data_IF_475325065352
#
_entry.id   IF_475325065352
#
_cell.length_a   1.000
_cell.length_b   1.000
_cell.length_c   1.000
_cell.angle_alpha   90.00
_cell.angle_beta   90.00
_cell.angle_gamma   90.00
#
_symmetry.space_group_name_H-M   'P 1'
#
loop_
_entity.id
_entity.type
_entity.pdbx_description
1 polymer ?
#
# COMPACT_ATOMS: atom_id res chain seq x y z
N UNK A 1 -32.95 0.44 15.76
CA UNK A 1 -32.05 -0.91 15.44
C UNK A 1 -31.60 -0.67 13.99
N UNK A 2 -29.98 -0.01 14.01
CA UNK A 2 -29.35 0.54 13.10
C UNK A 2 -28.55 -0.96 12.81
N UNK A 3 -28.58 -1.22 11.01
CA UNK A 3 -27.80 -2.23 10.44
C UNK A 3 -26.29 -1.91 10.14
N UNK A 4 -25.71 -2.47 11.69
CA UNK A 4 -24.15 -2.34 11.36
C UNK A 4 -23.28 -3.47 10.18
N UNK A 5 -24.12 -3.59 8.95
CA UNK A 5 -23.72 -4.67 7.86
C UNK A 5 -23.18 -3.86 7.14
N UNK A 6 -23.19 -2.64 6.46
CA UNK A 6 -22.42 -2.35 6.01
C UNK A 6 -20.38 -1.51 5.74
N UNK A 7 -19.98 -2.31 6.43
CA UNK A 7 -18.94 -2.45 6.98
C UNK A 7 -17.94 -3.41 6.51
N UNK A 8 -18.54 -4.49 6.29
CA UNK A 8 -17.79 -6.25 5.86
C UNK A 8 -17.45 -6.10 4.53
N UNK A 9 -18.68 -5.35 3.49
CA UNK A 9 -18.39 -5.48 2.13
C UNK A 9 -17.40 -4.87 1.21
N UNK A 10 -16.74 -3.83 2.05
CA UNK A 10 -15.56 -2.79 1.22
C UNK A 10 -14.21 -3.43 1.85
N UNK A 11 -14.27 -4.69 3.00
CA UNK A 11 -12.88 -5.41 3.17
C UNK A 11 -12.74 -6.59 2.16
N UNK A 12 -14.07 -6.77 1.46
CA UNK A 12 -13.45 -8.27 0.72
C UNK A 12 -13.37 -8.65 -0.59
N UNK A 13 -12.53 -7.32 -1.09
CA UNK A 13 -11.84 -7.43 -2.66
C UNK A 13 -10.23 -6.92 -2.93
N UNK A 14 -9.39 -7.60 -1.65
CA UNK A 14 -8.23 -7.48 -1.23
C UNK A 14 -7.31 -9.29 -1.00
N UNK A 15 -8.33 -10.08 -1.75
CA UNK A 15 -7.90 -11.89 -1.27
C UNK A 15 -6.92 -12.21 -2.89
N UNK A 16 -5.84 -11.31 -2.31
CA UNK A 16 -4.22 -11.65 -3.21
C UNK A 16 -4.52 -13.46 -3.42
N UNK A 17 -4.23 -13.46 -5.37
CA UNK A 17 -4.02 -14.61 -5.22
C UNK A 17 -3.22 -14.18 -6.04
N UNK A 18 -1.99 -14.04 -5.49
CA UNK A 18 0.01 -13.91 -6.28
C UNK A 18 0.40 -15.44 -6.09
N UNK A 19 -0.34 -15.92 -7.31
CA UNK A 19 0.31 -17.52 -8.08
C UNK A 19 0.62 -16.76 -9.28
N UNK A 20 2.32 -16.75 -8.91
CA UNK A 20 3.79 -17.02 -9.76
C UNK A 20 2.66 -16.56 -11.28
N UNK A 21 2.74 -15.04 -12.03
CA UNK A 21 2.75 -14.95 -13.64
C UNK A 21 4.26 -14.23 -13.49
N UNK A 22 5.10 -14.53 -14.08
CA UNK A 22 6.64 -14.51 -14.04
C UNK A 22 7.32 -13.90 -15.46
N UNK A 23 5.95 -12.85 -15.93
CA UNK A 23 5.60 -12.00 -16.53
C UNK A 23 6.41 -10.48 -16.15
N UNK A 24 7.67 -10.02 -16.14
CA UNK A 24 7.93 -9.38 -15.49
C UNK A 24 7.12 -7.52 -16.94
N UNK A 25 6.23 -7.19 -16.05
CA UNK A 25 5.60 -6.36 -16.49
C UNK A 25 6.07 -5.05 -16.40
N UNK A 26 6.32 -4.34 -17.49
CA UNK A 26 7.17 -2.86 -18.02
C UNK A 26 5.63 -1.74 -17.03
N UNK A 27 5.85 -1.04 -15.93
CA UNK A 27 4.87 -0.60 -14.98
C UNK A 27 5.61 0.45 -15.99
N UNK A 28 4.84 1.72 -16.56
CA UNK A 28 4.64 3.02 -17.05
C UNK A 28 3.67 3.83 -16.85
N UNK A 29 3.86 5.61 -17.13
CA UNK A 29 2.56 6.44 -16.56
C UNK A 29 1.47 5.91 -17.13
N UNK A 30 1.58 5.45 -18.52
CA UNK A 30 -0.10 5.22 -19.31
C UNK A 30 -0.24 4.00 -18.45
N UNK A 31 0.31 2.98 -18.13
CA UNK A 31 -0.39 1.70 -17.52
C UNK A 31 -0.91 1.94 -15.95
N UNK A 32 0.22 3.20 -15.14
CA UNK A 32 -0.58 3.83 -13.87
C UNK A 32 -2.18 4.35 -14.66
N UNK A 33 -2.42 5.24 -15.24
CA UNK A 33 -3.35 6.14 -15.26
C UNK A 33 -4.66 4.69 -15.97
N UNK A 34 -4.42 4.23 -16.97
CA UNK A 34 -5.30 2.62 -16.63
C UNK A 34 -5.90 2.61 -15.93
N UNK A 35 -4.59 1.78 -14.83
CA UNK A 35 -4.74 1.33 -13.81
C UNK A 35 -6.05 2.01 -12.77
N UNK A 36 -5.69 3.17 -12.67
CA UNK A 36 -6.46 4.37 -11.91
C UNK A 36 -7.61 4.38 -12.23
N UNK A 37 -7.60 4.32 -13.52
CA UNK A 37 -9.31 4.42 -14.37
C UNK A 37 -10.17 3.29 -14.11
N UNK A 38 -9.81 2.12 -13.97
CA UNK A 38 -9.82 0.84 -14.12
C UNK A 38 -10.95 0.94 -13.08
N UNK A 39 -10.00 1.27 -11.79
CA UNK A 39 -10.87 1.60 -10.25
C UNK A 39 -11.18 2.21 -9.94
N UNK A 40 -11.20 3.25 -10.57
CA UNK A 40 -12.53 4.52 -10.36
C UNK A 40 -13.94 4.21 -11.40
N UNK A 41 -13.60 3.17 -11.98
CA UNK A 41 -14.99 2.93 -12.82
C UNK A 41 -15.73 1.68 -11.93
N UNK A 42 -14.64 0.65 -11.91
CA UNK A 42 -15.16 -0.43 -10.26
C UNK A 42 -15.89 0.33 -9.09
N UNK A 43 -15.34 1.64 -8.86
CA UNK A 43 -15.82 1.83 -7.90
C UNK A 43 -17.06 2.47 -7.71
N UNK A 44 -17.47 3.17 -9.33
CA UNK A 44 -18.62 4.01 -9.30
C UNK A 44 -20.22 2.28 -9.85
N UNK A 45 -19.57 1.19 -10.43
CA UNK A 45 -20.18 0.28 -10.84
C UNK A 45 -20.11 -0.50 -9.59
N UNK A 46 -19.56 -0.76 -8.38
CA UNK A 46 -19.24 -1.08 -7.36
C UNK A 46 -20.81 -1.58 -6.15
N UNK A 47 -21.51 -0.35 -6.19
CA UNK A 47 -22.76 -0.51 -5.23
C UNK A 47 -23.88 -1.05 -6.23
N UNK A 48 -23.44 -1.01 -7.35
CA UNK A 48 -24.69 -1.66 -8.27
C UNK A 48 -24.51 -2.77 -8.18
N UNK A 49 -23.62 -3.35 -8.63
CA UNK A 49 -23.08 -5.00 -8.39
C UNK A 49 -23.12 -5.54 -7.40
N UNK A 50 -23.09 -5.29 -6.36
CA UNK A 50 -23.01 -5.40 -4.65
C UNK A 50 -24.59 -5.36 -4.78
N UNK A 51 -25.52 -4.48 -5.28
CA UNK A 51 -27.05 -4.96 -4.94
C UNK A 51 -27.44 -5.87 -6.15
N UNK A 52 -26.56 -5.93 -6.67
CA UNK A 52 -27.31 -7.29 -7.89
C UNK A 52 -27.06 -8.62 -6.91
N UNK A 53 -25.81 -8.76 -6.38
CA UNK A 53 -25.18 -10.24 -5.78
C UNK A 53 -26.21 -10.35 -4.68
N UNK A 54 -26.49 -9.03 -3.70
CA UNK A 54 -27.03 -9.38 -2.59
C UNK A 54 -28.71 -10.08 -2.42
N UNK A 55 -29.14 -9.81 -3.83
CA UNK A 55 -30.57 -10.33 -4.00
C UNK A 55 -30.86 -11.41 -3.49
N UNK A 56 -31.98 -12.01 -2.72
CA UNK A 56 -31.87 -13.63 -2.66
C UNK A 56 -32.21 -14.29 -3.92
N UNK A 57 -33.25 -13.75 -4.54
CA UNK A 57 -33.23 -14.32 -5.96
C UNK A 57 -31.89 -14.07 -6.95
N UNK A 58 -30.08 -13.85 -6.61
CA UNK A 58 -29.55 -13.57 -7.38
C UNK A 58 -29.11 -15.10 -8.13
N UNK A 59 -28.82 -15.58 -9.34
CA UNK A 59 -28.75 -16.15 -10.51
C UNK A 59 -27.44 -16.29 -10.70
N UNK A 60 -27.03 -17.45 -11.51
CA UNK A 60 -25.83 -17.79 -12.38
C UNK A 60 -25.98 -16.52 -12.97
N UNK A 61 -26.74 -16.18 -13.42
CA UNK A 61 -26.85 -15.48 -14.74
C UNK A 61 -26.70 -13.87 -14.17
N UNK A 62 -27.32 -13.47 -13.26
CA UNK A 62 -27.26 -12.15 -12.63
C UNK A 62 -25.51 -11.57 -12.41
N UNK A 63 -24.76 -13.01 -11.68
CA UNK A 63 -23.79 -13.38 -11.46
C UNK A 63 -22.53 -13.00 -12.73
N UNK A 64 -22.92 -13.70 -13.52
CA UNK A 64 -22.38 -13.03 -15.18
C UNK A 64 -22.32 -12.22 -15.72
N UNK A 65 -23.37 -11.78 -15.59
CA UNK A 65 -23.91 -9.74 -15.61
C UNK A 65 -23.29 -9.48 -15.16
N UNK A 66 -22.71 -9.56 -13.90
CA UNK A 66 -21.75 -8.47 -12.56
C UNK A 66 -20.42 -9.07 -13.14
N UNK A 67 -19.89 -9.74 -13.38
CA UNK A 67 -18.80 -9.82 -14.42
C UNK A 67 -18.26 -9.53 -15.85
N UNK A 68 -19.75 -9.36 -16.42
CA UNK A 68 -19.09 -8.92 -18.06
C UNK A 68 -18.88 -7.23 -17.50
N UNK A 69 -20.05 -6.68 -16.89
CA UNK A 69 -19.64 -5.40 -16.42
C UNK A 69 -18.14 -4.90 -15.40
N UNK A 70 -17.87 -5.89 -15.03
CA UNK A 70 -15.98 -5.41 -14.90
C UNK A 70 -15.42 -5.76 -15.67
N UNK A 71 -15.51 -6.75 -16.50
CA UNK A 71 -14.66 -6.77 -17.61
C UNK A 71 -14.62 -5.53 -18.53
N UNK A 72 -15.91 -5.12 -19.25
CA UNK A 72 -15.99 -4.00 -20.10
C UNK A 72 -15.57 -2.78 -18.56
N UNK A 73 -15.74 -2.49 -18.08
CA UNK A 73 -14.86 -1.45 -16.84
C UNK A 73 -13.57 -1.38 -17.14
N UNK A 74 -12.79 -2.74 -17.07
CA UNK A 74 -11.18 -2.86 -17.38
C UNK A 74 -11.06 -2.47 -18.22
N UNK A 75 -11.79 -3.36 -19.88
CA UNK A 75 -11.33 -2.78 -20.82
C UNK A 75 -11.81 -1.03 -21.41
N UNK A 76 -12.63 -0.41 -20.98
CA UNK A 76 -12.79 1.00 -21.10
C UNK A 76 -11.54 1.82 -20.48
N UNK A 77 -10.70 1.32 -19.68
CA UNK A 77 -9.87 2.00 -18.83
C UNK A 77 -8.76 1.38 -19.71
N UNK A 78 -8.48 1.32 -20.69
CA UNK A 78 -7.29 0.53 -21.82
C UNK A 78 -7.31 -0.43 -21.39
N UNK A 79 -7.38 -1.57 -20.66
CA UNK A 79 -6.57 -2.64 -20.36
C UNK A 79 -7.12 -4.22 -21.52
N UNK A 80 -6.11 -4.69 -22.50
CA UNK A 80 -6.97 -5.79 -23.01
C UNK A 80 -7.99 -6.82 -22.19
N UNK A 81 -7.49 -7.30 -21.25
CA UNK A 81 -8.08 -8.58 -20.76
C UNK A 81 -7.87 -7.75 -18.99
N UNK A 82 -8.79 -8.83 -18.38
CA UNK A 82 -8.90 -8.74 -17.12
C UNK A 82 -7.13 -9.60 -16.48
N UNK A 83 -7.28 -10.09 -17.64
CA UNK A 83 -5.72 -11.22 -17.00
C UNK A 83 -4.51 -10.22 -16.78
N UNK A 84 -4.59 -9.08 -18.02
CA UNK A 84 -3.28 -8.02 -17.95
C UNK A 84 -4.12 -6.87 -16.74
N UNK A 85 -4.94 -6.48 -16.47
CA UNK A 85 -5.28 -6.06 -15.59
C UNK A 85 -5.19 -6.34 -14.24
N UNK A 86 -5.14 -7.65 -13.55
CA UNK A 86 -5.04 -8.46 -12.51
C UNK A 86 -3.20 -8.57 -12.49
N UNK A 87 -2.11 -8.50 -13.77
CA UNK A 87 -1.14 -8.57 -13.60
C UNK A 87 -0.98 -7.29 -13.23
N UNK A 88 -0.92 -6.16 -13.91
CA UNK A 88 -0.68 -4.49 -14.17
C UNK A 88 -0.94 -3.87 -12.24
N UNK A 89 -2.17 -4.83 -11.50
CA UNK A 89 -2.65 -4.91 -10.38
C UNK A 89 -1.18 -5.43 -9.36
N UNK A 90 -0.73 -6.17 -9.67
CA UNK A 90 0.30 -7.19 -9.09
C UNK A 90 1.41 -6.42 -9.04
N UNK A 91 2.42 -5.67 -9.95
CA UNK A 91 3.03 -5.07 -10.17
C UNK A 91 3.31 -3.33 -9.66
N UNK A 92 1.84 -2.56 -9.76
CA UNK A 92 1.79 -2.06 -9.06
C UNK A 92 1.58 -1.52 -7.88
N UNK A 93 0.84 -2.79 -7.43
CA UNK A 93 0.86 -3.00 -5.85
C UNK A 93 2.41 -3.18 -5.33
N UNK A 94 2.57 -4.38 -5.36
CA UNK A 94 4.42 -4.41 -5.07
C UNK A 94 5.11 -3.43 -5.32
N UNK A 95 5.32 -2.43 -6.39
CA UNK A 95 5.96 -0.81 -6.28
C UNK A 95 5.51 -0.41 -5.50
N UNK A 96 4.57 -0.13 -5.17
CA UNK A 96 3.39 1.07 -4.24
C UNK A 96 4.21 0.64 -2.57
N UNK A 97 3.87 -0.63 -2.46
CA UNK A 97 4.31 -1.38 -1.21
C UNK A 97 5.95 -0.79 -0.84
N UNK A 98 6.80 -0.94 -1.73
CA UNK A 98 8.24 -0.83 -2.05
C UNK A 98 7.67 1.04 -1.68
N UNK A 99 7.68 1.59 -2.30
CA UNK A 99 7.49 3.14 -2.64
C UNK A 99 7.09 3.63 -0.79
N UNK A 100 5.58 3.08 -0.43
CA UNK A 100 5.23 3.30 1.12
C UNK A 100 6.60 2.59 1.91
N UNK A 101 7.18 1.32 1.76
CA UNK A 101 7.90 1.06 3.01
C UNK A 101 9.05 1.61 3.09
N UNK A 102 9.75 2.47 1.61
CA UNK A 102 11.04 3.45 1.76
C UNK A 102 10.50 4.59 2.37
N UNK A 103 9.38 5.04 2.09
CA UNK A 103 9.18 6.90 2.83
C UNK A 103 8.92 6.66 4.19
N UNK A 104 8.47 5.06 4.90
CA UNK A 104 8.50 5.43 6.24
C UNK A 104 9.56 5.06 6.97
N UNK A 105 10.23 4.25 6.38
CA UNK A 105 11.88 4.29 7.14
C UNK A 105 12.58 5.04 6.94
N UNK A 106 12.29 6.14 5.56
CA UNK A 106 12.90 7.68 5.79
C UNK A 106 12.47 8.16 6.82
N UNK A 107 11.42 7.93 7.46
CA UNK A 107 10.44 8.96 8.20
C UNK A 107 11.33 8.74 9.70
N UNK A 108 11.22 7.18 9.77
CA UNK A 108 11.54 6.54 11.08
C UNK A 108 13.38 7.18 10.95
N UNK A 109 13.69 7.34 10.19
CA UNK A 109 15.28 7.63 10.29
C UNK A 109 15.49 9.26 10.87
N UNK A 110 14.31 10.02 10.06
CA UNK A 110 14.18 11.34 10.53
C UNK A 110 13.66 11.81 12.10
N UNK A 111 12.76 10.85 12.50
CA UNK A 111 12.15 11.02 13.33
C UNK A 111 13.29 10.50 14.77
N UNK A 112 14.29 9.54 14.33
CA UNK A 112 15.41 8.95 15.44
C UNK A 112 16.33 10.08 15.57
N UNK A 113 16.63 10.80 14.13
CA UNK A 113 17.77 11.75 14.37
C UNK A 113 16.97 12.82 15.46
N UNK A 114 16.17 13.75 14.75
CA UNK A 114 15.29 14.42 15.83
C UNK A 114 15.02 14.28 17.31
N UNK A 115 14.49 13.19 17.69
CA UNK A 115 14.26 12.73 18.85
C UNK A 115 15.75 12.61 20.01
N UNK A 116 17.23 12.08 18.69
CA UNK A 116 18.15 12.14 19.52
C UNK A 116 18.82 13.50 19.91
N UNK A 117 18.17 14.34 19.09
CA UNK A 117 18.90 15.65 19.10
C UNK A 117 18.02 16.15 20.03
N UNK A 118 16.93 15.99 20.57
CA UNK A 118 15.96 16.84 21.84
C UNK A 118 16.30 15.92 22.93
N UNK A 119 16.78 14.73 22.76
CA UNK A 119 17.46 13.68 24.59
C UNK A 119 18.74 14.36 24.46
N UNK A 120 19.64 14.64 23.55
CA UNK A 120 20.93 15.09 23.79
C UNK A 120 20.84 16.21 24.56
N UNK A 121 19.63 17.40 24.25
CA UNK A 121 19.73 18.75 24.70
C UNK A 121 18.87 18.43 26.40
N UNK A 122 18.52 17.34 26.59
CA UNK A 122 17.61 17.45 27.18
C UNK A 122 19.09 16.84 28.74
N UNK A 123 20.04 16.25 28.33
CA UNK A 123 21.09 15.51 29.29
C UNK A 123 21.92 16.64 29.54
N UNK A 124 22.27 17.85 28.11
CA UNK A 124 23.05 18.94 28.22
C UNK A 124 22.57 20.12 29.06
N UNK A 125 21.16 19.69 29.67
CA UNK A 125 21.02 20.37 30.11
C UNK A 125 20.95 20.71 31.84
N UNK A 126 21.51 21.98 32.59
CA UNK A 126 22.04 21.81 33.86
C UNK A 126 20.63 21.79 35.16
N UNK A 127 19.76 22.05 34.43
CA UNK A 127 18.65 21.68 35.48
C UNK A 127 18.33 20.29 35.68
N UNK A 128 18.35 19.34 35.02
CA UNK A 128 17.93 18.27 34.61
C UNK A 128 18.92 16.95 35.51
N UNK A 129 18.05 16.01 36.78
CA UNK A 129 19.27 15.68 37.76
C UNK A 129 20.35 15.01 37.16
N UNK A 130 21.76 14.48 37.68
CA UNK A 130 21.94 13.38 37.16
C UNK A 130 21.86 11.79 37.15
N UNK A 131 21.13 11.49 38.25
CA UNK A 131 20.17 10.30 38.22
C UNK A 131 19.25 10.23 36.91
N UNK A 132 18.38 11.68 36.94
CA UNK A 132 17.76 11.13 35.69
C UNK A 132 18.39 11.49 34.47
N UNK A 133 19.27 11.76 33.93
CA UNK A 133 20.78 11.95 32.81
C UNK A 133 20.93 10.73 32.49
N UNK A 134 21.41 9.58 33.92
CA UNK A 134 21.86 7.95 33.51
C UNK A 134 20.78 7.35 32.54
N UNK A 135 19.27 7.55 33.56
CA UNK A 135 18.56 6.61 33.15
C UNK A 135 18.18 7.10 31.82
N UNK A 136 18.15 7.98 31.39
CA UNK A 136 18.09 9.04 29.62
C UNK A 136 18.79 8.37 28.97
N UNK A 137 20.36 8.12 29.23
CA UNK A 137 21.04 7.54 28.60
C UNK A 137 20.98 6.14 28.02
N UNK A 138 20.76 5.46 29.18
CA UNK A 138 20.96 4.34 29.22
C UNK A 138 19.03 3.53 28.27
N UNK A 139 18.08 4.73 28.77
CA UNK A 139 17.01 4.06 27.84
C UNK A 139 17.35 4.74 26.29
N UNK A 140 18.31 5.71 25.97
CA UNK A 140 18.63 5.88 24.53
C UNK A 140 19.35 4.76 24.33
N UNK A 141 20.25 4.59 24.57
CA UNK A 141 21.21 3.27 23.72
C UNK A 141 20.22 2.11 24.19
N UNK A 142 19.30 1.88 25.03
CA UNK A 142 18.32 0.68 24.24
C UNK A 142 17.77 1.31 23.19
N UNK A 143 17.40 2.46 22.97
CA UNK A 143 16.02 2.37 21.95
C UNK A 143 17.35 2.62 20.72
N UNK A 144 17.99 3.17 20.71
CA UNK A 144 19.40 3.03 19.52
C UNK A 144 19.83 1.67 19.52
N UNK A 145 19.57 0.94 19.93
CA UNK A 145 19.81 -0.99 20.11
C UNK A 145 19.06 -1.34 19.46
N UNK A 146 17.61 -1.20 19.61
CA UNK A 146 16.40 -1.85 19.14
C UNK A 146 16.07 -1.20 17.57
N UNK A 147 16.19 -0.06 17.39
CA UNK A 147 16.16 0.69 15.96
C UNK A 147 17.12 -0.06 15.30
N UNK A 148 18.62 -0.25 15.45
CA UNK A 148 19.68 -0.83 14.76
C UNK A 148 19.14 -1.79 13.84
N UNK A 149 18.74 -2.52 15.24
CA UNK A 149 18.11 -4.22 15.27
C UNK A 149 17.06 -4.12 13.76
N UNK A 150 16.02 -3.82 14.52
CA UNK A 150 14.89 -2.91 13.53
C UNK A 150 14.98 -2.86 11.38
N UNK A 151 16.52 -2.18 12.14
CA UNK A 151 16.56 -1.33 10.45
C UNK A 151 17.49 -2.40 9.64
N UNK A 152 18.13 -3.32 10.02
CA UNK A 152 18.70 -3.98 9.61
C UNK A 152 17.64 -4.98 8.76
N UNK A 153 16.75 -5.79 9.85
CA UNK A 153 15.83 -6.68 9.49
C UNK A 153 14.68 -5.99 8.23
N UNK A 154 14.93 -4.01 8.17
CA UNK A 154 13.68 -3.65 7.23
C UNK A 154 15.07 -3.63 5.51
N UNK A 155 16.58 -3.01 6.20
CA UNK A 155 17.14 -3.38 5.04
C UNK A 155 16.92 -4.72 4.26
N UNK A 156 17.39 -5.26 4.65
CA UNK A 156 17.22 -6.81 4.50
C UNK A 156 16.16 -7.11 3.09
N UNK A 157 15.08 -6.94 4.12
CA UNK A 157 13.63 -7.20 3.06
C UNK A 157 13.56 -6.70 2.22
N UNK A 158 13.70 -5.34 2.53
CA UNK A 158 13.58 -4.20 0.89
C UNK A 158 14.49 -4.73 0.22
N UNK A 159 16.18 -5.20 0.53
CA UNK A 159 16.71 -5.69 -0.76
C UNK A 159 16.08 -6.74 -1.62
N UNK A 160 15.70 -7.43 -0.74
CA UNK A 160 14.41 -8.92 -1.14
C UNK A 160 13.26 -8.56 -2.49
N UNK A 161 12.57 -7.48 -1.67
CA UNK A 161 12.23 -7.19 -2.36
C UNK A 161 12.01 -5.90 -4.01
N UNK A 162 13.41 -5.36 -3.23
CA UNK A 162 13.39 -4.29 -4.40
C UNK A 162 14.55 -4.92 -5.46
N UNK A 163 14.96 -5.82 -5.30
CA UNK A 163 15.28 -6.79 -6.44
C UNK A 163 14.13 -7.22 -7.57
N UNK A 164 13.26 -7.22 -7.15
CA UNK A 164 12.00 -7.54 -8.21
C UNK A 164 11.19 -6.60 -8.54
N UNK A 165 11.74 -5.31 -8.23
CA UNK A 165 10.87 -4.11 -9.08
C UNK A 165 12.46 -3.09 -9.35
N UNK A 166 12.15 -2.85 -10.61
CA UNK A 166 12.69 -1.92 -11.33
C UNK A 166 13.11 -0.83 -11.17
N UNK A 167 13.82 -0.02 -11.01
CA UNK A 167 14.22 1.42 -10.38
C UNK A 167 13.14 2.40 -11.34
N UNK A 168 12.48 2.24 -12.79
CA UNK A 168 12.06 2.98 -13.61
C UNK A 168 10.23 2.63 -13.13
N UNK A 169 10.54 1.60 -12.70
CA UNK A 169 8.62 1.19 -12.02
C UNK A 169 8.70 1.74 -11.22
N UNK A 170 9.64 1.92 -9.81
CA UNK A 170 9.21 2.95 -9.00
C UNK A 170 9.39 4.32 -8.94
N UNK A 171 10.34 4.70 -9.66
CA UNK A 171 10.09 6.04 -10.02
C UNK A 171 8.77 6.71 -11.11
N UNK A 172 8.07 5.83 -11.49
CA UNK A 172 6.37 5.74 -12.09
C UNK A 172 5.73 5.87 -11.38
N UNK A 173 5.56 4.59 -10.30
CA UNK A 173 4.77 5.12 -8.91
C UNK A 173 4.97 5.70 -7.80
N UNK A 174 6.30 6.30 -7.57
CA UNK A 174 6.22 7.19 -6.83
C UNK A 174 5.65 8.51 -7.65
N UNK A 175 5.55 9.21 -8.38
CA UNK A 175 5.54 10.20 -9.72
C UNK A 175 3.94 10.12 -8.87
N UNK A 176 3.20 8.76 -9.23
CA UNK A 176 1.88 8.66 -8.97
C UNK A 176 1.35 8.37 -7.66
N UNK A 177 2.17 8.67 -6.63
CA UNK A 177 1.65 7.92 -5.14
C UNK A 177 0.19 8.35 -4.51
N UNK A 178 -0.01 9.97 -4.67
CA UNK A 178 -0.97 10.69 -4.23
C UNK A 178 -2.35 9.78 -4.61
N UNK A 179 -2.45 9.67 -5.78
CA UNK A 179 -3.25 9.07 -6.93
C UNK A 179 -3.91 7.47 -6.71
N UNK A 180 -2.61 6.55 -6.64
CA UNK A 180 -2.74 5.37 -6.35
C UNK A 180 -2.96 5.32 -4.72
N UNK A 181 -2.43 5.91 -3.89
CA UNK A 181 -2.88 6.37 -2.29
C UNK A 181 -4.85 6.13 -2.26
N UNK A 182 -4.83 7.08 -2.88
CA UNK A 182 -6.34 7.65 -3.03
C UNK A 182 -7.07 5.97 -3.43
N UNK A 183 -6.23 5.52 -5.00
CA UNK A 183 -7.23 4.09 -5.14
C UNK A 183 -7.10 3.01 -4.01
N UNK A 184 -5.66 2.34 -3.42
CA UNK A 184 -5.98 1.55 -2.89
C UNK A 184 -6.36 2.21 -0.84
N UNK A 185 -6.89 3.46 -0.49
CA UNK A 185 -7.16 3.50 0.53
C UNK A 185 -9.14 3.73 0.15
N UNK A 186 -9.46 3.28 -0.61
CA UNK A 186 -10.91 3.38 -1.47
C UNK A 186 -11.36 5.00 -0.95
N UNK A 187 -10.71 5.66 -0.71
CA UNK A 187 -11.03 7.55 -0.70
C UNK A 187 -11.16 7.57 -1.96
#
# INVERSE_FOLDING_TARGET
>A
MTPTVSRLVSGLLIALSLAACTGQMTVDDAMVTHYIQAYKSLKTASPALAAQLTKQDATLDTAAAGLASVDAAIKSAGFASHAEFVKANAAIGLAFSQVQASAFMSDMDKLQKSGSTQVQAMLDSPVVPEATKAQVREQLAQAQATYTQGKGWADSAMGLFGQKVDAATVAVVTRHRAELQAVFSGK
#
